data_IF_283754608438
#
_entry.id   IF_283754608438
#
_cell.length_a   1.000
_cell.length_b   1.000
_cell.length_c   1.000
_cell.angle_alpha   90.00
_cell.angle_beta   90.00
_cell.angle_gamma   90.00
#
_symmetry.space_group_name_H-M   'P 1'
#
loop_
_entity.id
_entity.type
_entity.pdbx_description
1 polymer ?
#
# COMPACT_ATOMS: atom_id res chain seq x y z
N UNK A 1 -13.86 -10.65 -15.09
CA UNK A 1 -14.50 -11.10 -14.00
C UNK A 1 -14.12 -10.48 -12.92
N UNK A 2 -14.80 -10.20 -11.71
CA UNK A 2 -14.60 -9.36 -10.51
C UNK A 2 -13.85 -10.31 -9.62
N UNK A 3 -12.23 -10.24 -9.03
CA UNK A 3 -11.77 -10.96 -8.63
C UNK A 3 -12.79 -10.25 -6.46
N UNK A 4 -12.67 -11.66 -5.81
CA UNK A 4 -13.82 -11.19 -4.86
C UNK A 4 -12.08 -10.63 -4.05
N UNK A 5 -10.77 -11.06 -3.80
CA UNK A 5 -9.98 -10.28 -3.13
C UNK A 5 -9.65 -8.83 -3.51
N UNK A 6 -9.70 -8.73 -4.84
CA UNK A 6 -9.82 -7.15 -4.80
C UNK A 6 -10.82 -6.16 -4.42
N UNK A 7 -12.08 -6.89 -4.62
CA UNK A 7 -13.43 -5.92 -3.66
C UNK A 7 -13.40 -6.45 -2.32
N UNK A 8 -12.90 -7.03 -2.01
CA UNK A 8 -12.81 -7.08 -0.66
C UNK A 8 -11.81 -5.64 0.15
N UNK A 9 -10.58 -5.63 -0.57
CA UNK A 9 -9.34 -4.69 -0.47
C UNK A 9 -9.58 -3.38 -0.46
N UNK A 10 -10.88 -3.09 -2.04
CA UNK A 10 -11.10 -2.16 -2.19
C UNK A 10 -12.10 -1.48 -0.89
N UNK A 11 -13.18 -2.41 -1.02
CA UNK A 11 -14.04 -1.96 0.39
C UNK A 11 -13.49 -1.42 1.61
N UNK A 12 -12.45 -2.27 2.44
CA UNK A 12 -12.13 -1.94 3.03
C UNK A 12 -11.15 -0.54 3.30
N UNK A 13 -10.35 -0.13 2.24
CA UNK A 13 -10.07 0.83 1.91
C UNK A 13 -11.09 2.64 1.79
N UNK A 14 -12.16 1.94 0.96
CA UNK A 14 -12.97 2.71 0.86
C UNK A 14 -13.41 3.76 2.40
N UNK A 15 -13.32 2.57 3.24
CA UNK A 15 -13.86 3.26 4.72
C UNK A 15 -13.04 4.08 5.16
N UNK A 16 -11.37 3.34 5.29
CA UNK A 16 -10.43 3.82 6.01
C UNK A 16 -9.56 4.94 5.61
N UNK A 17 -9.89 5.54 3.85
CA UNK A 17 -9.48 6.33 3.20
C UNK A 17 -10.00 7.36 2.95
N UNK A 18 -10.15 8.77 3.16
CA UNK A 18 -10.75 10.00 2.71
C UNK A 18 -11.01 9.72 1.26
N UNK A 19 -12.05 10.33 1.01
CA UNK A 19 -12.55 9.98 -0.51
C UNK A 19 -11.32 10.63 -2.07
N UNK A 20 -10.65 11.82 -1.37
CA UNK A 20 -9.87 11.99 -2.60
C UNK A 20 -8.54 11.26 -2.59
N UNK A 21 -8.07 10.55 -0.96
CA UNK A 21 -7.14 9.79 -0.77
C UNK A 21 -7.50 8.25 -1.65
N UNK A 22 -9.14 7.67 -1.82
CA UNK A 22 -9.31 6.21 -2.27
C UNK A 22 -9.69 6.75 -3.98
N UNK A 23 -9.73 7.65 -4.27
CA UNK A 23 -10.15 8.10 -5.95
C UNK A 23 -8.62 8.02 -6.55
N UNK A 24 -7.21 8.74 -6.10
CA UNK A 24 -6.30 8.80 -6.21
C UNK A 24 -5.85 7.22 -6.29
N UNK A 25 -5.68 6.40 -4.99
CA UNK A 25 -5.74 5.02 -5.00
C UNK A 25 -6.14 3.98 -6.61
N UNK A 26 -7.46 4.31 -6.35
CA UNK A 26 -8.50 3.80 -7.48
C UNK A 26 -7.34 4.19 -8.95
N UNK A 27 -7.25 5.24 -9.15
CA UNK A 27 -6.29 5.67 -10.52
C UNK A 27 -5.37 5.38 -10.65
N UNK A 28 -3.81 5.32 -9.62
CA UNK A 28 -3.21 4.21 -9.41
C UNK A 28 -2.94 2.77 -9.55
N UNK A 29 -4.05 2.48 -9.29
CA UNK A 29 -4.60 0.79 -9.57
C UNK A 29 -4.70 0.49 -11.54
N UNK A 30 -5.55 1.63 -11.45
CA UNK A 30 -6.24 1.55 -12.76
C UNK A 30 -4.65 1.58 -13.73
N UNK A 31 -3.82 2.46 -13.69
CA UNK A 31 -3.00 2.68 -14.41
C UNK A 31 -1.80 1.79 -14.41
N UNK A 32 -2.00 1.00 -13.27
CA UNK A 32 -0.49 0.26 -12.92
C UNK A 32 -1.15 -1.05 -13.65
N UNK A 33 -2.34 -1.56 -13.50
CA UNK A 33 -2.89 -2.38 -14.92
C UNK A 33 -2.48 -2.24 -15.97
N UNK A 34 -2.94 -0.86 -16.60
CA UNK A 34 -2.55 -0.42 -18.05
C UNK A 34 -1.11 -0.94 -18.31
N UNK A 35 -0.20 -0.18 -17.76
CA UNK A 35 1.25 -0.33 -17.84
C UNK A 35 1.74 -1.61 -17.64
N UNK A 36 0.96 -2.88 -17.06
CA UNK A 36 1.20 -4.67 -16.39
C UNK A 36 1.08 -4.71 -18.21
N UNK A 37 -0.20 -4.51 -18.69
CA UNK A 37 -0.88 -4.45 -19.89
C UNK A 37 0.29 -4.33 -21.14
N UNK A 38 0.65 -3.02 -20.81
CA UNK A 38 1.85 -2.98 -22.08
C UNK A 38 3.32 -3.48 -21.73
N UNK A 39 3.74 -3.74 -20.76
CA UNK A 39 4.67 -4.73 -20.78
C UNK A 39 4.97 -6.12 -20.53
N UNK A 40 3.72 -6.73 -20.50
CA UNK A 40 3.90 -8.17 -20.12
C UNK A 40 3.68 -8.13 -18.80
N UNK A 41 3.33 -7.84 -17.56
CA UNK A 41 3.23 -7.80 -16.54
C UNK A 41 2.19 -8.67 -16.15
N UNK A 42 2.54 -9.32 -14.69
CA UNK A 42 0.94 -9.95 -14.43
C UNK A 42 -0.03 -8.88 -13.99
N UNK A 43 -0.95 -9.17 -13.89
CA UNK A 43 -2.17 -7.57 -14.04
C UNK A 43 -2.60 -8.19 -12.97
N UNK A 44 -3.12 -8.93 -12.24
CA UNK A 44 -3.45 -8.93 -10.55
C UNK A 44 -2.49 -8.62 -9.84
N UNK A 45 -1.05 -8.71 -9.96
CA UNK A 45 -0.14 -8.46 -9.16
C UNK A 45 -0.03 -6.63 -9.25
N UNK A 46 -0.03 -6.25 -10.29
CA UNK A 46 -0.01 -4.79 -10.37
C UNK A 46 -1.01 -4.12 -9.57
N UNK A 47 -2.43 -4.73 -9.85
CA UNK A 47 -3.93 -3.87 -9.15
C UNK A 47 -3.82 -3.89 -7.36
N UNK A 48 -3.38 -5.17 -6.89
CA UNK A 48 -2.80 -5.30 -5.80
C UNK A 48 -1.81 -4.52 -5.13
N UNK A 49 -0.67 -4.34 -5.76
CA UNK A 49 0.34 -3.20 -5.26
C UNK A 49 -0.31 -1.81 -5.58
N UNK A 50 -1.01 -1.41 -6.84
CA UNK A 50 -1.51 -0.64 -6.85
C UNK A 50 -2.53 0.47 -5.97
N UNK A 51 -3.57 -0.68 -5.17
CA UNK A 51 -4.46 -0.62 -4.59
C UNK A 51 -3.97 -0.40 -2.68
N UNK A 52 -2.59 -1.26 -2.62
CA UNK A 52 -2.20 -0.95 -1.42
C UNK A 52 -0.89 -0.14 -0.91
N UNK A 53 -0.56 0.63 -2.23
CA UNK A 53 0.56 1.21 -2.17
C UNK A 53 0.59 2.47 -0.97
N UNK A 54 -0.43 3.06 -1.20
CA UNK A 54 -0.58 4.03 -0.21
C UNK A 54 -1.67 3.60 0.90
N UNK A 55 -1.99 2.23 1.91
CA UNK A 55 -2.64 2.21 2.77
C UNK A 55 -2.05 2.21 3.96
N UNK A 56 -1.20 2.65 4.14
CA UNK A 56 -0.94 3.57 5.44
C UNK A 56 -0.71 4.87 5.28
N UNK A 57 -0.68 5.62 4.17
CA UNK A 57 -0.76 7.38 4.08
C UNK A 57 -1.87 7.95 5.32
N UNK A 58 -2.90 7.66 5.43
CA UNK A 58 -3.58 8.21 6.19
C UNK A 58 -3.36 8.14 7.76
N UNK A 59 -2.42 7.48 7.84
CA UNK A 59 -2.18 6.89 9.46
C UNK A 59 -1.72 7.96 9.67
N UNK A 60 -1.61 8.81 11.05
CA UNK A 60 -0.89 10.12 11.45
C UNK A 60 0.09 9.54 12.06
N UNK A 61 1.36 10.62 11.75
CA UNK A 61 2.60 10.50 12.06
C UNK A 61 3.24 9.56 13.34
N UNK A 62 2.80 9.85 14.15
CA UNK A 62 2.79 9.48 15.61
C UNK A 62 2.45 8.09 15.79
N UNK A 63 1.73 7.73 15.32
CA UNK A 63 1.05 6.57 15.19
C UNK A 63 1.65 5.94 14.19
N UNK A 64 2.40 6.33 13.12
CA UNK A 64 2.95 5.93 12.19
C UNK A 64 4.32 4.99 13.16
N UNK A 65 4.72 6.35 14.06
CA UNK A 65 5.94 6.13 14.62
C UNK A 65 6.05 4.88 15.55
N UNK A 66 4.93 4.85 16.31
CA UNK A 66 4.44 3.73 17.18
C UNK A 66 4.60 2.48 16.87
N UNK A 67 3.83 2.40 15.55
CA UNK A 67 3.45 1.51 14.77
C UNK A 67 4.70 0.53 14.53
N UNK A 68 5.21 1.01 13.37
CA UNK A 68 7.13 1.00 13.20
C UNK A 68 7.73 0.22 14.89
N UNK A 69 7.60 0.62 15.47
CA UNK A 69 8.55 0.36 16.73
C UNK A 69 8.01 -1.18 17.27
N UNK A 70 6.31 -1.08 17.71
CA UNK A 70 6.16 -2.14 17.89
C UNK A 70 6.18 -3.42 17.27
N UNK A 71 6.59 -3.40 15.90
CA UNK A 71 6.59 -4.41 14.98
C UNK A 71 7.60 -4.39 14.78
N UNK A 72 9.00 -3.96 15.19
CA UNK A 72 9.97 -3.90 14.92
C UNK A 72 10.92 -3.66 13.33
N UNK A 73 9.69 -2.45 12.84
CA UNK A 73 10.64 -1.98 11.52
C UNK A 73 11.63 -1.33 11.80
N UNK A 74 12.55 -1.35 10.71
CA UNK A 74 13.65 -0.25 11.55
C UNK A 74 13.11 1.21 10.82
N UNK A 75 14.12 1.88 11.71
CA UNK A 75 13.57 3.62 11.03
C UNK A 75 14.77 4.13 11.25
N UNK A 76 14.69 4.92 10.04
CA UNK A 76 16.15 5.56 10.10
C UNK A 76 16.21 7.49 10.71
N UNK A 77 17.04 7.82 10.81
CA UNK A 77 16.90 9.19 11.29
C UNK A 77 15.89 10.30 10.42
N UNK A 78 16.27 10.26 8.96
CA UNK A 78 15.18 10.99 8.38
C UNK A 78 13.96 10.31 8.60
N UNK A 79 13.37 9.25 8.85
CA UNK A 79 12.28 8.85 8.95
C UNK A 79 11.76 9.08 10.11
N UNK A 80 12.56 8.92 11.20
CA UNK A 80 12.78 9.64 12.58
C UNK A 80 11.75 11.30 12.79
N UNK A 81 12.86 11.89 12.02
CA UNK A 81 12.44 13.32 11.42
C UNK A 81 11.11 13.44 10.95
N UNK A 82 11.06 12.83 9.83
CA UNK A 82 9.82 13.25 8.58
C UNK A 82 9.13 11.98 8.49
N UNK A 83 8.14 11.45 9.88
CA UNK A 83 7.46 10.23 9.87
C UNK A 83 6.37 9.83 8.80
N UNK A 84 5.94 10.64 7.78
CA UNK A 84 5.43 10.63 6.79
C UNK A 84 6.10 9.46 5.75
N UNK A 85 7.17 9.40 5.81
CA UNK A 85 8.59 8.95 4.68
C UNK A 85 8.02 7.80 5.30
N UNK A 86 7.53 6.89 6.87
CA UNK A 86 7.49 5.39 6.88
C UNK A 86 6.43 4.92 6.18
N UNK A 87 5.23 5.76 5.84
CA UNK A 87 4.42 5.13 4.85
C UNK A 87 4.23 4.15 3.79
N UNK A 88 5.23 3.99 2.99
CA UNK A 88 5.77 3.10 2.39
C UNK A 88 6.16 2.00 3.17
N UNK A 89 7.08 1.75 4.04
CA UNK A 89 7.58 0.61 5.04
C UNK A 89 6.32 0.02 5.64
N UNK A 90 5.40 0.98 6.58
CA UNK A 90 4.30 0.31 7.35
C UNK A 90 3.29 0.32 6.15
N UNK A 91 3.27 0.53 4.74
CA UNK A 91 2.07 -0.18 3.93
C UNK A 91 2.29 -1.17 3.48
N UNK A 92 3.67 -1.99 3.21
CA UNK A 92 4.28 -3.22 3.15
C UNK A 92 3.90 -4.03 4.52
N UNK A 93 4.25 -3.59 5.49
CA UNK A 93 3.41 -4.50 6.56
C UNK A 93 2.29 -4.58 6.54
N UNK A 94 1.59 -3.56 6.74
CA UNK A 94 -0.07 -3.79 6.54
C UNK A 94 -0.46 -4.69 5.53
N UNK A 95 0.09 -4.59 3.79
CA UNK A 95 -0.46 -5.25 3.34
C UNK A 95 -0.28 -6.69 3.72
N UNK A 96 0.75 -7.16 4.40
CA UNK A 96 1.41 -8.39 4.60
C UNK A 96 0.38 -8.91 6.01
N UNK A 97 0.22 -8.16 6.89
CA UNK A 97 -0.72 -8.38 7.94
C UNK A 97 -1.55 -8.53 8.16
N UNK A 98 -2.59 -7.27 7.57
CA UNK A 98 -3.57 -7.03 7.87
C UNK A 98 -4.79 -7.55 6.33
N UNK A 99 -3.79 -7.20 5.00
CA UNK A 99 -4.28 -7.78 3.84
C UNK A 99 -3.92 -9.20 3.43
N UNK A 100 -2.91 -9.64 4.26
CA UNK A 100 -3.05 -10.89 3.80
C UNK A 100 -1.73 -11.57 2.61
N UNK A 101 -1.22 -10.21 2.00
CA UNK A 101 -0.69 -10.39 0.74
C UNK A 101 1.12 -11.11 1.24
N UNK A 102 1.14 -12.25 0.63
CA UNK A 102 2.15 -13.37 0.76
C UNK A 102 3.37 -12.67 -0.31
N UNK A 103 2.58 -12.24 -1.61
CA UNK A 103 3.67 -12.52 -2.72
C UNK A 103 4.79 -11.11 -2.25
N UNK A 104 5.96 -11.77 -2.37
CA UNK A 104 7.13 -10.84 -2.08
C UNK A 104 7.49 -9.66 -2.97
N UNK A 105 7.15 -9.74 -4.44
CA UNK A 105 6.99 -8.84 -5.93
C UNK A 105 5.82 -7.24 -5.23
N UNK A 106 4.32 -7.76 -4.83
CA UNK A 106 3.68 -6.97 -4.26
C UNK A 106 4.47 -5.94 -3.00
N UNK A 107 4.87 -6.99 -2.10
CA UNK A 107 5.35 -6.14 -1.27
C UNK A 107 6.62 -5.15 -1.38
N UNK A 108 7.35 -5.85 -2.14
CA UNK A 108 8.54 -4.70 -2.12
C UNK A 108 8.01 -3.37 -3.24
N UNK A 109 7.42 -3.72 -4.06
CA UNK A 109 6.59 -2.68 -5.05
C UNK A 109 6.14 -1.87 -3.84
N UNK A 110 5.26 -1.92 -3.10
CA UNK A 110 5.09 -1.19 -2.06
C UNK A 110 5.76 -0.43 -1.38
N UNK A 111 6.76 -1.43 -0.77
CA UNK A 111 7.56 -0.55 0.19
C UNK A 111 8.90 0.47 -0.87
N UNK A 112 8.66 -0.03 -1.81
CA UNK A 112 9.89 1.04 -2.39
C UNK A 112 8.87 1.65 -3.50
N UNK A 113 7.75 2.66 -3.50
CA UNK A 113 7.21 3.16 -4.49
C UNK A 113 7.36 4.65 -4.35
N UNK A 114 7.83 4.91 -3.73
CA UNK A 114 8.90 6.26 -3.05
C UNK A 114 9.60 6.26 -3.11
#
# INVERSE_FOLDING_TARGET
>A
MVNDEILYIRRRLKKKMDEDRFEHTMGVAYTSVCLAMRYGEDLHKAELAGLLHDCAKCIPDDIKLDKCKRNNIPITKAQEQSPSLLHAKLGAFIAADHYRIKDQDILNAIENHT
#
